data_IF_998736690560
#
_entry.id   IF_998736690560
#
_cell.length_a   1.000
_cell.length_b   1.000
_cell.length_c   1.000
_cell.angle_alpha   90.00
_cell.angle_beta   90.00
_cell.angle_gamma   90.00
#
_symmetry.space_group_name_H-M   'P 1'
#
loop_
_entity.id
_entity.type
_entity.pdbx_description
1 polymer ?
#
# COMPACT_ATOMS: atom_id res chain seq x y z
N UNK A 1 -0.07 -25.17 -1.68
CA UNK A 1 0.94 -25.64 -0.03
C UNK A 1 1.78 -26.87 -0.79
N UNK A 2 2.79 -27.07 -1.34
CA UNK A 2 3.12 -28.44 -1.76
C UNK A 2 3.14 -29.95 -0.67
N UNK A 3 4.04 -29.18 0.43
CA UNK A 3 4.51 -30.15 1.87
C UNK A 3 4.17 -29.42 3.03
N UNK A 4 4.03 -30.45 3.95
CA UNK A 4 3.64 -29.94 5.40
C UNK A 4 4.47 -30.58 6.22
N UNK A 5 5.71 -29.26 7.17
CA UNK A 5 6.12 -30.21 8.17
C UNK A 5 5.26 -31.09 9.50
N UNK A 6 3.91 -31.05 9.73
CA UNK A 6 3.19 -31.53 10.33
C UNK A 6 2.24 -32.40 9.58
N UNK A 7 1.46 -33.30 10.91
CA UNK A 7 0.12 -33.66 10.20
C UNK A 7 -0.90 -33.24 10.58
N UNK A 8 -1.18 -32.40 11.29
CA UNK A 8 -1.75 -31.15 11.94
C UNK A 8 -2.21 -30.25 10.54
N UNK A 9 -1.17 -30.25 9.70
CA UNK A 9 -1.02 -28.96 8.48
C UNK A 9 -1.20 -29.91 7.44
N UNK A 10 -1.51 -31.17 7.53
CA UNK A 10 -1.73 -31.76 6.12
C UNK A 10 -2.99 -31.63 5.10
N UNK A 11 -4.17 -30.58 5.94
CA UNK A 11 -5.22 -30.23 4.90
C UNK A 11 -4.84 -29.21 4.33
N UNK A 12 -3.87 -28.22 4.58
CA UNK A 12 -3.36 -27.27 3.31
C UNK A 12 -2.38 -27.73 2.39
N UNK A 13 -2.06 -29.09 2.42
CA UNK A 13 -1.29 -29.60 1.11
C UNK A 13 -2.30 -29.50 0.10
N UNK A 14 -1.98 -28.93 -1.55
CA UNK A 14 -2.55 -29.13 -2.43
C UNK A 14 -3.42 -27.73 -2.81
N UNK A 15 -3.45 -26.76 -1.51
CA UNK A 15 -4.08 -25.87 -1.47
C UNK A 15 -3.42 -24.45 -2.05
N UNK A 16 -4.00 -23.67 -2.74
CA UNK A 16 -3.48 -22.46 -3.18
C UNK A 16 -3.56 -21.48 -2.35
N UNK A 17 -2.49 -20.56 -1.98
CA UNK A 17 -2.71 -19.90 -0.98
C UNK A 17 -1.57 -18.72 -1.41
N UNK A 18 -1.90 -17.59 -0.20
CA UNK A 18 -1.48 -16.41 -0.28
C UNK A 18 -0.62 -16.60 1.07
N UNK A 19 0.60 -15.66 1.54
CA UNK A 19 1.18 -15.56 1.92
C UNK A 19 1.41 -14.25 2.91
N UNK A 20 1.06 -14.16 4.59
CA UNK A 20 1.33 -12.57 5.06
C UNK A 20 2.93 -12.68 5.39
N UNK A 21 3.29 -11.87 4.53
CA UNK A 21 4.90 -11.30 4.89
C UNK A 21 5.34 -10.83 6.16
N UNK A 22 4.31 -10.29 7.25
CA UNK A 22 4.31 -9.73 8.24
C UNK A 22 4.47 -10.72 9.61
N UNK A 23 5.88 -10.91 10.27
CA UNK A 23 5.35 -12.39 11.17
C UNK A 23 5.65 -11.62 12.42
N UNK A 24 5.51 -12.32 13.39
CA UNK A 24 5.73 -11.71 15.14
C UNK A 24 5.31 -10.51 15.26
N UNK A 25 4.00 -10.43 14.80
CA UNK A 25 3.31 -9.00 14.88
C UNK A 25 3.21 -8.59 16.92
N UNK A 26 3.15 -9.52 17.45
CA UNK A 26 2.54 -9.54 18.84
C UNK A 26 1.38 -9.71 19.47
N UNK A 27 1.00 -9.15 20.16
CA UNK A 27 -0.27 -9.05 20.91
C UNK A 27 -1.27 -7.38 20.60
N UNK A 28 -0.42 -6.73 20.61
CA UNK A 28 -1.21 -5.33 20.42
C UNK A 28 -1.17 -5.02 19.06
N UNK A 29 -2.77 -4.69 18.50
CA UNK A 29 -3.04 -4.54 16.78
C UNK A 29 -2.76 -3.42 16.54
N UNK A 30 -2.30 -2.26 17.04
CA UNK A 30 -1.71 -1.24 17.08
C UNK A 30 -0.22 -0.77 16.92
N UNK A 31 0.45 -1.79 17.25
CA UNK A 31 1.75 -1.61 17.15
C UNK A 31 3.04 -3.17 17.03
N UNK A 32 3.42 -3.14 15.93
CA UNK A 32 4.47 -4.73 16.12
C UNK A 32 5.32 -4.72 17.65
N UNK A 33 5.64 -5.98 17.61
CA UNK A 33 6.67 -6.37 18.61
C UNK A 33 7.71 -5.99 18.34
N UNK A 34 8.76 -6.01 19.18
CA UNK A 34 10.43 -5.39 18.60
C UNK A 34 11.01 -7.15 18.28
N UNK A 35 9.82 -8.18 17.85
CA UNK A 35 10.36 -9.57 17.23
C UNK A 35 9.88 -9.23 15.84
N UNK A 36 9.27 -8.06 15.54
CA UNK A 36 8.31 -8.34 14.48
C UNK A 36 9.81 -7.89 13.04
N UNK A 37 9.28 -8.92 12.22
CA UNK A 37 10.08 -9.38 10.74
C UNK A 37 9.13 -9.59 9.66
N UNK A 38 9.99 -9.12 8.69
CA UNK A 38 9.15 -9.16 7.22
C UNK A 38 9.85 -10.74 6.34
N UNK A 39 9.05 -11.69 6.28
CA UNK A 39 9.77 -12.45 5.14
C UNK A 39 10.54 -12.14 3.75
N UNK A 40 11.87 -12.47 3.82
CA UNK A 40 12.27 -12.02 3.22
C UNK A 40 13.79 -10.92 3.62
N UNK A 41 13.69 -10.60 5.03
CA UNK A 41 14.45 -9.85 5.49
C UNK A 41 14.57 -10.05 7.10
N UNK A 42 15.89 -10.84 7.77
CA UNK A 42 16.46 -11.03 7.44
C UNK A 42 16.74 -12.87 6.33
N UNK A 43 15.56 -13.18 6.73
CA UNK A 43 15.89 -14.99 6.17
C UNK A 43 15.57 -15.21 4.61
N UNK A 44 15.64 -15.88 4.03
CA UNK A 44 15.00 -16.50 3.02
C UNK A 44 13.69 -16.10 2.11
N UNK A 45 13.42 -15.47 0.99
CA UNK A 45 12.22 -14.52 0.57
C UNK A 45 11.69 -15.76 -0.33
N UNK A 46 10.62 -14.65 -1.14
CA UNK A 46 9.41 -15.66 -2.21
C UNK A 46 10.55 -15.60 -3.79
N UNK A 47 11.53 -14.87 -3.96
CA UNK A 47 12.31 -15.11 -5.15
C UNK A 47 12.77 -16.63 -5.34
N UNK A 48 12.24 -17.63 -5.23
CA UNK A 48 12.45 -18.87 -5.25
C UNK A 48 11.23 -19.69 -5.71
N UNK A 49 11.97 -20.89 -6.40
CA UNK A 49 10.47 -22.10 -6.53
C UNK A 49 9.72 -22.15 -5.52
N UNK A 50 10.63 -22.39 -4.15
CA UNK A 50 9.93 -22.99 -2.94
C UNK A 50 10.57 -22.09 -1.70
N UNK A 51 9.55 -21.87 -0.87
CA UNK A 51 10.17 -21.15 0.19
C UNK A 51 9.46 -21.96 1.60
N UNK A 52 9.80 -22.09 2.56
CA UNK A 52 9.64 -22.76 4.12
C UNK A 52 8.96 -21.47 4.86
N UNK A 53 7.54 -21.76 5.13
CA UNK A 53 7.26 -21.09 6.10
C UNK A 53 6.19 -21.41 7.12
N UNK A 54 5.99 -20.92 8.30
CA UNK A 54 4.98 -21.35 9.30
C UNK A 54 3.76 -20.94 8.77
N UNK A 55 2.80 -22.09 9.11
CA UNK A 55 1.20 -22.05 8.23
C UNK A 55 0.25 -21.06 8.68
N UNK A 56 0.64 -20.60 9.68
CA UNK A 56 0.32 -19.83 10.75
C UNK A 56 0.33 -18.03 10.04
N UNK A 57 1.19 -18.23 9.21
CA UNK A 57 1.28 -16.52 8.25
C UNK A 57 0.60 -17.27 6.89
N UNK A 58 -0.33 -18.36 6.59
CA UNK A 58 -0.81 -18.63 5.31
C UNK A 58 -1.91 -18.23 5.58
N UNK A 59 -2.57 -17.97 4.39
CA UNK A 59 -3.92 -17.46 4.03
C UNK A 59 -4.41 -18.34 2.72
N UNK A 60 -5.79 -18.70 2.52
CA UNK A 60 -5.89 -19.27 0.96
C UNK A 60 -6.45 -17.92 -0.18
N UNK A 61 -5.74 -18.30 -1.16
CA UNK A 61 -5.85 -17.35 -1.82
C UNK A 61 -6.79 -16.86 -2.93
N UNK A 62 -7.29 -15.65 -3.35
CA UNK A 62 -8.51 -15.42 -3.32
C UNK A 62 -9.25 -16.47 -4.67
N UNK A 63 -10.12 -16.67 -4.76
CA UNK A 63 -10.61 -17.63 -5.61
C UNK A 63 -10.48 -16.88 -7.48
N UNK A 64 -10.71 -16.19 -7.38
CA UNK A 64 -10.61 -15.31 -8.52
C UNK A 64 -9.61 -14.68 -9.10
N UNK A 65 -8.51 -14.59 -8.46
CA UNK A 65 -7.37 -14.21 -9.02
C UNK A 65 -6.44 -14.55 -9.74
N UNK A 66 -5.72 -14.46 -10.24
CA UNK A 66 -4.30 -14.91 -11.09
C UNK A 66 -3.98 -15.33 -9.80
N UNK A 67 -2.28 -15.91 -10.06
CA UNK A 67 -1.26 -15.96 -9.44
C UNK A 67 -0.48 -14.51 -9.26
N UNK A 68 -0.65 -13.86 -10.53
CA UNK A 68 0.28 -12.76 -10.41
C UNK A 68 -0.18 -11.75 -9.36
N UNK A 69 -1.80 -11.97 -9.73
CA UNK A 69 -2.86 -10.90 -8.32
C UNK A 69 -2.46 -11.41 -7.35
N UNK A 70 -2.36 -12.73 -7.09
CA UNK A 70 -2.17 -13.03 -5.52
C UNK A 70 -1.25 -12.70 -4.93
N UNK A 71 -0.01 -12.78 -5.51
CA UNK A 71 1.47 -12.61 -5.47
C UNK A 71 1.94 -10.84 -5.23
N UNK A 72 1.13 -10.56 -6.12
CA UNK A 72 1.17 -8.83 -5.94
C UNK A 72 0.43 -8.08 -4.62
N UNK A 73 -0.77 -8.75 -4.37
CA UNK A 73 -1.33 -8.20 -3.16
C UNK A 73 -0.92 -8.18 -2.15
N UNK A 74 -0.56 -9.62 -0.92
CA UNK A 74 -0.17 -9.23 0.47
C UNK A 74 0.83 -8.16 1.14
N UNK A 75 1.93 -7.79 0.63
CA UNK A 75 3.03 -6.61 1.64
C UNK A 75 2.10 -5.00 1.01
N UNK A 76 1.95 -5.01 -0.56
CA UNK A 76 1.17 -3.80 -0.73
C UNK A 76 -0.01 -3.32 -0.20
N UNK A 77 -0.61 -4.30 -0.07
CA UNK A 77 -2.15 -4.34 0.06
C UNK A 77 -1.89 -4.10 1.75
N UNK A 78 -1.83 -5.32 2.64
CA UNK A 78 -1.89 -4.86 4.28
C UNK A 78 -1.66 -3.33 4.45
N UNK A 79 -0.44 -3.03 3.71
CA UNK A 79 -0.17 -1.85 4.39
C UNK A 79 -1.36 -0.53 4.11
N UNK A 80 -1.83 -0.85 2.72
CA UNK A 80 -2.35 0.31 1.82
C UNK A 80 -3.87 -0.06 2.95
N UNK A 81 -4.10 -1.24 3.19
CA UNK A 81 -5.55 -1.48 3.85
C UNK A 81 -5.15 -0.78 5.31
N UNK A 82 -3.94 -0.67 6.24
CA UNK A 82 -3.51 -0.39 7.50
C UNK A 82 -3.84 1.03 7.44
N UNK A 83 -3.25 1.31 6.31
CA UNK A 83 -2.57 3.06 6.20
C UNK A 83 -4.21 4.01 6.07
N UNK A 84 -4.96 3.20 4.78
CA UNK A 84 -6.50 3.64 4.62
C UNK A 84 -7.53 3.18 5.75
N UNK A 85 -7.59 2.46 5.79
CA UNK A 85 -8.92 1.69 6.80
C UNK A 85 -8.66 1.49 8.02
N UNK A 86 -7.66 1.20 8.51
CA UNK A 86 -7.65 0.85 9.86
C UNK A 86 -6.62 2.05 10.73
N UNK A 87 -5.48 3.30 10.05
CA UNK A 87 -5.57 4.25 10.85
C UNK A 87 -6.30 5.43 10.10
N UNK A 88 -6.34 5.52 9.06
CA UNK A 88 -6.85 6.62 8.10
C UNK A 88 -8.46 6.38 7.97
N UNK A 89 -8.91 5.65 8.94
CA UNK A 89 -10.42 5.40 8.63
C UNK A 89 -11.32 6.06 7.41
N UNK A 90 -10.75 5.51 6.95
CA UNK A 90 -11.51 6.08 5.25
C UNK A 90 -12.69 5.51 5.30
N UNK A 91 -13.80 6.55 4.69
CA UNK A 91 -15.24 6.15 4.30
C UNK A 91 -15.37 7.17 3.31
N UNK A 92 -16.58 6.74 2.86
CA UNK A 92 -17.17 7.40 1.62
C UNK A 92 -17.63 8.97 1.56
N UNK A 93 -17.36 9.54 2.64
CA UNK A 93 -17.43 10.82 2.74
C UNK A 93 -15.93 11.75 2.44
N UNK A 94 -15.04 11.21 2.84
CA UNK A 94 -13.76 11.45 2.49
C UNK A 94 -13.37 11.96 1.44
N UNK A 95 -12.63 13.30 1.54
CA UNK A 95 -11.32 13.68 -0.32
C UNK A 95 -10.45 13.07 0.19
N UNK A 96 -9.80 12.03 -0.28
CA UNK A 96 -8.27 11.40 0.14
C UNK A 96 -7.31 11.69 -1.10
N UNK A 97 -6.28 12.47 -0.68
CA UNK A 97 -5.06 12.40 -1.33
C UNK A 97 -4.31 11.89 -1.38
N UNK A 98 -3.88 10.74 -2.33
CA UNK A 98 -2.61 9.72 -2.11
C UNK A 98 -1.04 10.66 -2.79
N UNK A 99 -0.55 10.93 -2.11
CA UNK A 99 0.87 11.23 -2.75
C UNK A 99 1.74 10.11 -3.60
N UNK A 100 2.50 10.60 -4.61
CA UNK A 100 3.66 9.69 -5.36
C UNK A 100 2.90 8.74 -5.77
N UNK A 101 1.35 8.56 -6.67
CA UNK A 101 1.17 7.91 -7.20
C UNK A 101 1.78 6.94 -7.94
N UNK A 102 2.06 5.43 -8.68
CA UNK A 102 2.54 4.64 -9.05
C UNK A 102 3.28 3.85 -8.29
N UNK A 103 3.67 3.83 -6.49
CA UNK A 103 4.56 2.78 -6.49
C UNK A 103 3.01 1.38 -5.88
N UNK A 104 3.37 0.09 -5.44
CA UNK A 104 2.63 -0.67 -4.98
C UNK A 104 1.70 0.12 -3.81
N UNK A 105 1.99 0.04 -2.85
CA UNK A 105 0.78 0.68 -1.90
C UNK A 105 0.18 1.93 -2.29
N UNK A 106 0.83 2.99 -2.97
CA UNK A 106 -0.11 4.11 -3.47
C UNK A 106 -0.75 3.39 -3.97
N UNK A 107 -1.11 2.96 -5.15
CA UNK A 107 -1.72 2.31 -6.25
C UNK A 107 -2.73 1.34 -5.49
N UNK A 108 -2.38 0.74 -4.54
CA UNK A 108 -3.62 -0.37 -3.74
C UNK A 108 -4.32 0.83 -2.55
N UNK A 109 -3.81 1.63 -2.23
CA UNK A 109 -4.14 2.76 -1.24
C UNK A 109 -5.34 3.94 -2.61
N UNK A 110 -5.44 3.82 -3.61
CA UNK A 110 -6.21 4.21 -4.54
C UNK A 110 -7.63 3.23 -4.75
N UNK A 111 -7.37 1.77 -4.60
CA UNK A 111 -8.05 1.28 -4.97
C UNK A 111 -8.95 0.70 -3.83
N UNK A 112 -8.05 1.18 -2.57
CA UNK A 112 -9.00 0.76 -1.42
C UNK A 112 -10.18 2.06 -1.44
N UNK A 113 -9.46 3.57 -1.44
CA UNK A 113 -10.67 4.46 -1.56
C UNK A 113 -11.27 4.33 -2.54
N UNK A 114 -10.98 3.84 -3.76
CA UNK A 114 -12.35 3.79 -4.63
C UNK A 114 -13.05 2.90 -3.92
N UNK A 115 -13.13 1.49 -3.41
CA UNK A 115 -13.72 0.75 -2.73
C UNK A 115 -14.41 1.23 -1.63
N UNK A 116 -14.38 2.57 -1.12
CA UNK A 116 -15.10 2.80 0.39
C UNK A 116 -15.58 3.99 -0.40
N UNK A 117 -15.85 4.09 -1.77
CA UNK A 117 -16.75 5.47 -2.68
C UNK A 117 -16.17 6.51 -2.06
N UNK A 118 -14.83 6.52 -1.84
CA UNK A 118 -14.34 8.23 -1.54
C UNK A 118 -13.78 9.05 -2.67
N UNK A 119 -13.89 10.57 -2.69
CA UNK A 119 -13.64 11.10 -3.28
C UNK A 119 -12.05 11.12 -3.77
N UNK A 120 -11.11 10.75 -4.59
CA UNK A 120 -9.70 10.58 -4.56
C UNK A 120 -8.89 11.51 -5.41
N UNK A 121 -7.87 12.51 -5.52
CA UNK A 121 -7.04 13.10 -6.08
C UNK A 121 -5.76 12.02 -5.83
N UNK A 122 -4.68 12.28 -6.80
CA UNK A 122 -3.44 11.71 -6.45
C UNK A 122 -2.28 12.77 -6.76
N UNK A 123 -0.73 12.69 -6.17
CA UNK A 123 0.28 13.77 -6.61
C UNK A 123 1.29 12.71 -7.59
N UNK A 124 1.89 13.16 -8.36
CA UNK A 124 3.09 12.25 -9.24
C UNK A 124 4.22 13.27 -9.43
N UNK A 125 5.36 12.65 -10.16
CA UNK A 125 5.88 13.64 -10.73
C UNK A 125 5.78 13.19 -12.36
N UNK A 126 5.02 12.54 -12.69
CA UNK A 126 4.56 12.10 -14.29
C UNK A 126 2.94 12.10 -14.25
N UNK A 127 3.12 12.74 -15.52
CA UNK A 127 1.18 13.07 -15.82
C UNK A 127 1.05 11.22 -16.32
N UNK A 128 1.66 10.91 -17.14
CA UNK A 128 1.20 9.59 -17.28
C UNK A 128 0.91 8.89 -16.40
N UNK A 129 1.36 8.41 -15.13
CA UNK A 129 1.07 7.77 -13.81
C UNK A 129 -0.37 8.84 -13.56
N UNK A 130 -0.16 10.49 -13.30
CA UNK A 130 -1.21 11.14 -12.97
C UNK A 130 -2.69 10.00 -14.04
N UNK A 131 -2.12 9.98 -15.36
CA UNK A 131 -3.39 9.62 -16.45
C UNK A 131 -3.72 8.33 -16.03
N UNK A 132 -3.23 6.80 -15.74
CA UNK A 132 -3.49 5.79 -15.51
C UNK A 132 -4.13 5.82 -13.69
N UNK A 133 -3.82 6.77 -12.50
CA UNK A 133 -4.21 6.81 -11.58
C UNK A 133 -6.02 7.57 -12.24
N UNK A 134 -6.49 8.36 -13.04
CA UNK A 134 -7.72 8.45 -13.41
C UNK A 134 -8.76 7.58 -13.99
N UNK A 135 -7.78 6.49 -14.90
CA UNK A 135 -8.23 5.49 -15.53
C UNK A 135 -8.81 4.43 -14.49
N UNK A 136 -8.15 4.53 -12.89
CA UNK A 136 -8.75 3.60 -11.72
C UNK A 136 -9.67 4.16 -11.55
N UNK A 137 -9.80 5.42 -11.38
CA UNK A 137 -11.09 6.11 -10.26
C UNK A 137 -10.61 7.73 -9.54
N UNK A 138 -9.20 7.80 -10.03
CA UNK A 138 -8.94 9.23 -9.48
C UNK A 138 -9.58 10.49 -9.84
N UNK A 139 -10.36 11.29 -9.47
CA UNK A 139 -11.09 12.57 -9.81
C UNK A 139 -10.51 13.46 -10.41
N UNK A 140 -9.06 13.80 -9.63
CA UNK A 140 -8.30 14.69 -10.05
C UNK A 140 -6.79 14.15 -9.76
N UNK A 141 -5.73 14.85 -10.42
CA UNK A 141 -4.26 14.61 -9.89
C UNK A 141 -3.27 15.69 -10.43
N UNK A 142 -2.39 16.01 -9.26
CA UNK A 142 -1.04 16.89 -9.64
C UNK A 142 0.03 16.62 -10.05
N UNK A 143 1.08 17.45 -10.71
CA UNK A 143 2.26 17.16 -10.93
C UNK A 143 2.93 17.91 -9.41
N UNK A 144 3.71 17.22 -8.74
CA UNK A 144 4.05 18.15 -7.47
C UNK A 144 5.39 18.51 -8.05
N UNK A 145 6.10 18.68 -8.91
CA UNK A 145 7.21 19.46 -9.80
C UNK A 145 6.41 20.73 -9.90
N UNK A 146 5.40 21.27 -10.12
CA UNK A 146 5.07 22.30 -10.85
C UNK A 146 4.46 23.01 -8.97
N UNK A 147 5.32 23.85 -8.39
CA UNK A 147 5.03 24.62 -7.29
C UNK A 147 3.74 25.04 -7.18
N UNK A 148 2.74 25.52 -8.21
CA UNK A 148 1.88 25.87 -8.13
C UNK A 148 0.35 24.61 -7.86
N UNK A 149 0.65 23.08 -8.04
CA UNK A 149 0.16 22.26 -7.84
C UNK A 149 -1.12 22.52 -6.69
N UNK A 150 -0.23 22.85 -5.09
CA UNK A 150 -1.11 22.94 -4.54
C UNK A 150 -2.51 23.96 -4.11
N UNK A 151 -2.18 24.90 -4.22
CA UNK A 151 -3.66 25.94 -5.25
C UNK A 151 -4.53 24.90 -6.52
N UNK A 152 -3.87 24.53 -7.31
CA UNK A 152 -5.09 24.18 -8.14
C UNK A 152 -5.24 22.98 -7.69
N UNK A 153 -4.94 22.08 -6.68
CA UNK A 153 -5.89 21.09 -5.60
C UNK A 153 -6.46 21.88 -4.57
N UNK A 154 -6.37 22.98 -4.00
CA UNK A 154 -7.46 23.66 -3.62
C UNK A 154 -8.90 24.20 -4.38
N UNK A 155 -8.19 24.43 -5.70
CA UNK A 155 -9.07 24.46 -6.47
C UNK A 155 -10.16 23.62 -7.38
N UNK A 156 -9.91 22.89 -7.52
CA UNK A 156 -10.22 21.79 -8.23
C UNK A 156 -11.05 20.49 -7.57
N UNK A 157 -9.87 20.12 -6.58
CA UNK A 157 -10.24 19.00 -5.51
C UNK A 157 -11.01 19.36 -3.93
N UNK A 158 -10.25 20.76 -3.44
CA UNK A 158 -10.83 21.00 -2.06
C UNK A 158 -9.87 20.27 -1.24
N UNK A 159 -9.98 20.92 -0.04
CA UNK A 159 -9.36 20.18 1.18
C UNK A 159 -9.45 18.95 1.84
N UNK A 160 -8.28 17.74 1.29
CA UNK A 160 -8.50 17.06 1.63
C UNK A 160 -8.92 16.29 3.06
N UNK A 161 -9.57 15.43 3.53
CA UNK A 161 -10.04 15.29 5.15
C UNK A 161 -8.83 13.73 5.27
N UNK A 162 -8.53 13.10 4.05
CA UNK A 162 -7.63 12.40 4.70
C UNK A 162 -6.06 12.12 3.63
N UNK A 163 -5.58 11.98 3.87
CA UNK A 163 -4.19 11.80 3.28
C UNK A 163 -3.58 10.88 3.39
N UNK A 164 -2.78 10.16 2.46
CA UNK A 164 -1.74 8.97 2.50
C UNK A 164 -0.53 8.62 1.79
N UNK A 165 0.32 9.20 2.50
CA UNK A 165 1.67 9.42 2.19
C UNK A 165 2.45 8.72 2.58
N UNK A 166 3.36 8.17 1.73
CA UNK A 166 4.84 7.21 1.37
C UNK A 166 5.84 8.34 1.21
N UNK A 167 6.09 9.36 0.89
CA UNK A 167 7.02 10.45 0.38
C UNK A 167 8.07 10.68 1.58
N UNK A 168 7.07 11.27 2.40
CA UNK A 168 7.78 12.62 3.15
C UNK A 168 8.38 13.66 2.59
N UNK A 169 9.86 14.15 3.34
CA UNK A 169 9.97 15.02 2.28
C UNK A 169 9.94 16.51 2.95
N UNK A 170 10.45 17.18 1.75
CA UNK A 170 10.64 18.61 1.55
C UNK A 170 8.93 19.17 1.58
N UNK A 171 7.96 18.30 0.96
CA UNK A 171 6.89 18.94 0.43
C UNK A 171 5.40 18.49 1.64
N UNK A 172 6.34 17.94 3.16
CA UNK A 172 5.49 17.65 3.74
C UNK A 172 4.28 18.43 4.33
N UNK A 173 5.07 19.60 4.74
CA UNK A 173 3.95 20.55 5.56
C UNK A 173 3.06 21.71 4.38
N UNK A 174 3.33 20.99 2.53
CA UNK A 174 2.36 21.53 1.87
C UNK A 174 1.15 20.46 2.10
N UNK A 175 1.14 19.26 2.86
CA UNK A 175 -0.34 18.14 2.95
C UNK A 175 -0.50 18.85 4.14
N UNK A 176 0.22 19.51 4.85
CA UNK A 176 -0.44 19.69 6.57
C UNK A 176 -1.04 21.34 5.74
N UNK A 177 -0.75 22.32 5.25
CA UNK A 177 -1.39 23.05 4.61
C UNK A 177 -2.80 22.67 4.46
N UNK A 178 -2.93 21.77 2.85
CA UNK A 178 -3.74 21.37 2.56
C UNK A 178 -5.17 20.87 2.83
N UNK A 179 -4.65 19.78 4.42
CA UNK A 179 -5.41 19.14 5.08
C UNK A 179 -6.92 20.04 5.40
N UNK A 180 -8.38 19.05 5.49
CA UNK A 180 -9.06 19.65 6.23
C UNK A 180 -8.47 19.86 7.61
N UNK A 181 -9.55 20.79 8.37
CA UNK A 181 -9.47 21.29 9.87
C UNK A 181 -10.07 19.14 10.44
N UNK A 182 -9.79 19.14 11.34
CA UNK A 182 -9.65 17.80 11.68
C UNK A 182 -9.59 17.10 10.96
N UNK A 183 -8.95 16.50 9.96
CA UNK A 183 -8.20 15.66 9.20
C UNK A 183 -7.39 14.90 9.40
N UNK A 184 -6.81 14.01 8.83
CA UNK A 184 -5.68 12.47 8.93
C UNK A 184 -4.49 12.80 8.16
N UNK A 185 -3.76 12.57 8.24
CA UNK A 185 -2.44 12.34 7.60
C UNK A 185 -1.66 11.14 8.11
N UNK A 186 -1.66 10.30 7.12
CA UNK A 186 -1.15 8.57 7.48
C UNK A 186 -0.17 8.71 6.82
N UNK A 187 0.92 8.26 7.43
CA UNK A 187 2.28 8.32 6.96
C UNK A 187 3.00 7.12 6.98
N UNK A 188 3.27 6.27 5.83
CA UNK A 188 3.76 4.94 5.90
C UNK A 188 5.14 4.96 5.39
N UNK A 189 5.52 5.81 5.06
CA UNK A 189 7.25 5.57 4.17
C UNK A 189 7.57 7.22 4.44
N UNK A 190 8.75 6.97 4.12
CA UNK A 190 9.54 8.64 3.97
C UNK A 190 10.82 8.12 2.79
N UNK A 191 10.20 8.02 1.35
CA UNK A 191 11.27 7.64 0.72
C UNK A 191 12.00 8.62 -0.11
N UNK A 192 11.63 10.20 -0.01
CA UNK A 192 11.92 11.57 -0.05
C UNK A 192 12.50 12.21 1.67
N UNK A 193 13.14 11.14 2.11
CA UNK A 193 13.59 11.20 3.83
C UNK A 193 12.91 12.09 4.55
N UNK A 194 13.21 12.11 5.59
CA UNK A 194 12.36 13.05 7.08
C UNK A 194 12.20 14.69 6.17
N UNK A 195 10.76 15.24 6.71
CA UNK A 195 10.44 16.70 6.99
C UNK A 195 11.59 17.49 7.35
N UNK A 196 12.19 18.47 6.45
CA UNK A 196 12.96 19.58 7.59
C UNK A 196 12.45 20.00 8.77
N UNK A 197 11.29 20.02 8.95
CA UNK A 197 10.58 20.89 9.69
C UNK A 197 9.57 20.71 9.81
N UNK A 198 8.65 20.63 11.14
CA UNK A 198 7.12 20.88 11.19
C UNK A 198 6.07 21.65 11.88
N UNK A 199 5.10 22.04 11.18
CA UNK A 199 4.63 22.88 11.66
C UNK A 199 3.45 22.93 12.87
N UNK A 200 3.87 22.65 13.88
CA UNK A 200 2.82 22.75 15.33
C UNK A 200 1.82 23.62 15.06
N UNK A 201 2.06 25.17 14.66
CA UNK A 201 1.00 25.63 15.17
C UNK A 201 -0.32 25.60 14.57
N UNK A 202 -0.02 24.95 12.87
CA UNK A 202 -0.88 24.37 11.88
C UNK A 202 -1.46 22.97 12.49
N UNK A 203 -0.80 22.31 12.71
CA UNK A 203 -0.93 21.01 13.57
C UNK A 203 -2.57 21.07 14.60
N UNK A 204 -1.68 21.69 15.67
CA UNK A 204 -2.94 21.76 16.85
C UNK A 204 -3.97 22.94 16.26
N UNK A 205 -3.81 23.74 16.01
CA UNK A 205 -4.54 25.10 15.60
C UNK A 205 -5.83 24.07 14.37
N UNK A 206 -5.43 23.27 13.21
CA UNK A 206 -6.32 22.76 12.88
C UNK A 206 -6.72 21.23 13.26
N UNK A 207 -6.48 20.60 14.26
CA UNK A 207 -7.04 19.87 15.24
C UNK A 207 -6.46 18.42 14.13
N UNK A 208 -5.49 18.28 13.58
CA UNK A 208 -4.67 17.30 12.42
C UNK A 208 -4.47 16.08 13.67
N UNK A 209 -5.22 14.75 12.89
CA UNK A 209 -4.43 13.36 13.18
C UNK A 209 -3.38 13.53 12.60
N UNK A 210 -1.72 13.37 12.83
CA UNK A 210 -0.44 12.96 12.12
C UNK A 210 -0.54 11.19 12.63
N UNK A 211 -0.51 10.68 11.65
CA UNK A 211 -0.18 8.99 12.41
C UNK A 211 0.16 8.22 11.74
N UNK A 212 1.55 7.54 12.09
CA UNK A 212 2.61 6.69 11.51
C UNK A 212 1.99 5.31 11.53
N UNK A 213 1.63 4.76 10.38
CA UNK A 213 1.36 3.19 10.14
C UNK A 213 3.12 2.15 9.24
N UNK A 214 2.89 1.57 9.34
CA UNK A 214 4.31 0.41 9.12
C UNK A 214 3.60 -1.35 8.96
N UNK A 215 3.63 -1.79 7.81
CA UNK A 215 2.94 -3.06 7.60
C UNK A 215 1.32 -3.67 7.96
N UNK A 216 1.16 -4.32 8.07
CA UNK A 216 -0.23 -4.70 8.69
C UNK A 216 -0.63 -5.49 9.85
N UNK A 217 -1.27 -5.41 11.11
CA UNK A 217 -1.36 -6.86 11.95
C UNK A 217 -1.71 -8.15 10.96
N UNK A 218 -2.38 -8.88 12.00
CA UNK A 218 -2.87 -10.20 11.30
C UNK A 218 -4.09 -10.06 11.41
N UNK A 219 -4.90 -9.23 12.27
CA UNK A 219 -6.04 -8.85 11.86
C UNK A 219 -6.20 -7.76 10.39
N UNK A 220 -5.10 -6.73 10.19
CA UNK A 220 -5.19 -6.06 9.15
C UNK A 220 -5.40 -7.30 8.26
N UNK A 221 -4.62 -7.98 8.12
CA UNK A 221 -4.51 -9.05 6.91
C UNK A 221 -5.65 -9.85 6.61
N UNK A 222 -6.27 -10.28 7.81
CA UNK A 222 -7.43 -10.95 7.62
C UNK A 222 -8.53 -10.05 6.94
N UNK A 223 -8.81 -9.10 7.37
CA UNK A 223 -9.62 -8.49 7.03
C UNK A 223 -9.68 -7.46 5.95
N UNK A 224 -7.96 -7.19 5.23
CA UNK A 224 -8.45 -7.12 3.76
C UNK A 224 -8.29 -8.06 2.72
N UNK A 225 -8.07 -9.38 3.26
CA UNK A 225 -8.63 -10.39 2.34
C UNK A 225 -9.99 -10.65 1.86
N UNK A 226 -11.12 -10.16 3.53
CA UNK A 226 -12.24 -10.38 3.74
C UNK A 226 -12.70 -9.51 2.33
N UNK A 227 -12.36 -8.16 2.47
CA UNK A 227 -12.63 -7.14 2.21
C UNK A 227 -12.48 -7.13 0.04
N UNK A 228 -11.48 -7.72 0.28
CA UNK A 228 -10.95 -8.35 -0.70
C UNK A 228 -11.73 -9.47 -1.80
N UNK A 229 -12.08 -10.51 -1.22
CA UNK A 229 -13.56 -11.06 -1.62
C UNK A 229 -14.61 -10.18 -1.65
N UNK A 230 -15.05 -9.68 -0.69
CA UNK A 230 -16.59 -8.95 -0.88
C UNK A 230 -16.30 -7.61 -1.95
N UNK A 231 -15.03 -7.21 -2.31
CA UNK A 231 -15.39 -5.61 -2.77
C UNK A 231 -14.57 -6.07 -4.22
N UNK A 232 -13.77 -7.03 -4.03
CA UNK A 232 -13.15 -7.03 -5.74
C UNK A 232 -12.11 -6.14 -6.05
N UNK A 233 -11.50 -5.72 -4.75
CA UNK A 233 -10.27 -4.38 -4.90
C UNK A 233 -8.81 -5.42 -5.12
N UNK A 234 -8.65 -5.32 -6.81
CA UNK A 234 -7.52 -5.78 -7.07
C UNK A 234 -6.01 -5.41 -7.40
N UNK A 235 -5.22 -5.83 -7.03
CA UNK A 235 -3.72 -5.02 -7.36
C UNK A 235 -3.49 -4.65 -8.67
N UNK A 236 -2.65 -3.48 -9.28
CA UNK A 236 -2.48 -3.21 -10.16
C UNK A 236 -1.26 -3.78 -10.34
N UNK A 237 -1.38 -4.40 -11.00
CA UNK A 237 0.31 -5.31 -12.10
C UNK A 237 0.82 -4.64 -13.20
N UNK A 238 2.15 -4.10 -13.02
CA UNK A 238 2.62 -3.32 -13.98
C UNK A 238 3.27 -4.40 -14.98
N UNK A 239 4.22 -5.01 -14.42
CA UNK A 239 4.98 -6.07 -15.49
C UNK A 239 5.13 -7.43 -14.52
N UNK A 240 5.61 -8.57 -15.28
CA UNK A 240 5.48 -9.59 -15.09
C UNK A 240 7.22 -10.24 -15.53
N UNK A 241 8.01 -10.97 -14.94
CA UNK A 241 9.21 -11.10 -14.90
C UNK A 241 9.15 -12.63 -14.72
N UNK A 242 9.78 -13.51 -15.87
CA UNK A 242 10.25 -14.91 -15.29
C UNK A 242 11.82 -14.75 -14.28
N UNK A 243 11.84 -15.72 -13.45
CA UNK A 243 13.02 -15.53 -11.86
C UNK A 243 14.23 -15.47 -12.89
N UNK A 244 14.17 -16.04 -14.26
CA UNK A 244 15.70 -16.16 -14.61
C UNK A 244 16.03 -14.50 -14.95
N UNK A 245 14.84 -13.61 -15.55
CA UNK A 245 15.12 -12.28 -15.78
C UNK A 245 14.61 -11.33 -14.66
N UNK A 246 15.43 -11.88 -13.02
CA UNK A 246 15.36 -11.27 -11.69
C UNK A 246 15.80 -9.48 -12.26
N UNK A 247 16.90 -9.75 -12.56
CA UNK A 247 17.48 -8.10 -12.89
C UNK A 247 16.60 -7.22 -13.77
N UNK A 248 16.71 -7.47 -15.19
CA UNK A 248 15.86 -6.72 -15.84
C UNK A 248 14.47 -6.10 -14.46
N UNK A 249 13.77 -6.80 -13.84
CA UNK A 249 13.03 -6.79 -13.22
C UNK A 249 13.23 -5.66 -11.79
N UNK A 250 14.21 -5.84 -11.26
CA UNK A 250 15.10 -4.86 -10.42
C UNK A 250 15.40 -3.59 -11.38
N UNK A 251 16.14 -3.69 -12.67
CA UNK A 251 16.31 -2.69 -13.59
C UNK A 251 14.79 -1.55 -13.40
N UNK A 252 13.70 -2.41 -13.68
CA UNK A 252 12.66 -1.74 -13.70
C UNK A 252 11.91 -0.99 -12.32
N UNK A 253 12.24 -1.51 -11.57
CA UNK A 253 11.76 -1.13 -10.05
C UNK A 253 12.77 -0.05 -9.74
N UNK A 254 14.10 0.16 -9.93
CA UNK A 254 14.90 0.89 -10.03
C UNK A 254 14.60 2.13 -11.02
N UNK A 255 14.32 1.72 -12.26
CA UNK A 255 14.17 3.37 -12.96
C UNK A 255 13.00 4.16 -12.46
N UNK A 256 12.07 3.80 -11.92
CA UNK A 256 10.85 4.25 -10.59
C UNK A 256 9.65 4.54 -11.64
N UNK A 257 9.90 4.36 -13.18
CA UNK A 257 9.09 4.15 -14.32
C UNK A 257 7.51 3.83 -14.06
N UNK A 258 7.70 2.42 -13.48
CA UNK A 258 6.50 1.54 -13.06
C UNK A 258 5.21 2.11 -12.51
N UNK A 259 3.97 1.22 -13.19
CA UNK A 259 2.62 1.49 -12.44
C UNK A 259 2.06 0.37 -11.38
N UNK A 260 2.27 0.63 -10.42
CA UNK A 260 2.00 -0.96 -9.71
C UNK A 260 2.95 -1.83 -9.58
N UNK A 261 2.56 -2.97 -9.25
CA UNK A 261 3.21 -4.16 -8.80
C UNK A 261 4.43 -4.67 -9.94
N UNK A 262 5.29 -4.55 -9.96
CA UNK A 262 6.06 -5.55 -10.68
C UNK A 262 6.36 -7.11 -10.00
N UNK A 263 5.73 -7.93 -10.50
CA UNK A 263 5.72 -9.87 -10.27
C UNK A 263 6.78 -10.57 -10.95
N UNK A 264 7.13 -11.45 -10.00
CA UNK A 264 8.21 -12.46 -10.87
C UNK A 264 7.33 -13.45 -10.65
N UNK A 265 7.40 -14.57 -11.72
CA UNK A 265 7.06 -15.72 -11.77
C UNK A 265 8.08 -16.81 -11.91
N UNK A 266 7.88 -17.75 -10.29
CA UNK A 266 8.83 -18.36 -10.26
C UNK A 266 7.95 -19.95 -10.13
N UNK A 267 8.73 -20.31 -11.41
CA UNK A 267 8.17 -21.50 -11.56
C UNK A 267 7.43 -22.02 -12.79
N UNK A 268 7.54 -22.91 -13.82
CA UNK A 268 6.38 -23.34 -14.60
C UNK A 268 5.52 -24.22 -14.32
#
# INVERSE_FOLDING_TARGET
MLAAGSTEDAGWVGQAVVINPGWDWGEDPRVQSDRFRILGMPDDGTLATHVVVPTEYVAPKPPDYSWHEAAALPLAGVTAYRACCTRGRLGSADRVLITGIGGGVATMALMWARSAGATIAVTSSSQQKIEQARHLGASAGFLYTDTSWPEACLEQFGRPTLIVDGAGGPGYNVLIDLLAPGGRLVNYGATAGAPPKLDLFKVFWKQLDLQGSTMGSPDDFAQMLESVRRQGVRPVIDSVFPLERINDAMERLAGKDHFGKIVIECGS
#
